data_IF_843586183667
#
_entry.id   IF_843586183667
#
_cell.length_a   1.000
_cell.length_b   1.000
_cell.length_c   1.000
_cell.angle_alpha   90.00
_cell.angle_beta   90.00
_cell.angle_gamma   90.00
#
_symmetry.space_group_name_H-M   'P 1'
#
loop_
_entity.id
_entity.type
_entity.pdbx_description
1 polymer ?
#
# COMPACT_ATOMS: atom_id res chain seq x y z
N UNK A 1 -5.49 14.81 -4.95
CA UNK A 1 -5.02 13.99 -5.67
C UNK A 1 -5.40 12.89 -5.94
N UNK A 2 -4.75 12.01 -7.10
CA UNK A 2 -5.21 10.66 -7.56
C UNK A 2 -5.42 9.85 -6.57
N UNK A 3 -6.40 8.62 -6.07
CA UNK A 3 -6.45 7.68 -5.02
C UNK A 3 -5.38 6.72 -5.48
N UNK A 4 -5.10 6.02 -4.53
CA UNK A 4 -4.09 4.72 -4.54
C UNK A 4 -4.09 3.93 -5.55
N UNK A 5 -5.41 3.55 -5.63
CA UNK A 5 -5.86 2.89 -6.72
C UNK A 5 -5.68 3.42 -8.05
N UNK A 6 -5.76 4.49 -8.24
CA UNK A 6 -5.53 5.10 -9.90
C UNK A 6 -4.47 5.36 -10.65
N UNK A 7 -3.69 4.65 -9.48
CA UNK A 7 -1.51 4.95 -10.33
C UNK A 7 -1.16 3.68 -9.95
N UNK A 8 -1.22 2.87 -10.99
CA UNK A 8 -0.60 1.49 -11.19
C UNK A 8 1.19 1.79 -11.41
N UNK A 9 2.23 1.87 -10.52
CA UNK A 9 3.84 2.03 -10.73
C UNK A 9 4.00 0.84 -11.72
N UNK A 10 4.72 1.72 -12.06
CA UNK A 10 5.01 1.20 -13.64
C UNK A 10 6.34 -0.35 -13.08
N UNK A 11 6.74 -0.50 -12.09
CA UNK A 11 7.61 -1.31 -11.25
C UNK A 11 7.10 -2.28 -10.69
N UNK A 12 5.80 -2.37 -10.51
CA UNK A 12 5.10 -3.31 -9.68
C UNK A 12 4.25 -3.94 -10.65
N UNK A 13 4.29 -4.97 -10.45
CA UNK A 13 3.50 -6.27 -11.06
C UNK A 13 2.53 -6.96 -9.60
N UNK A 14 1.41 -7.70 -10.33
CA UNK A 14 0.41 -8.51 -9.59
C UNK A 14 -0.01 -7.83 -8.43
N UNK A 15 -0.17 -6.41 -8.01
CA UNK A 15 -0.45 -6.10 -7.37
C UNK A 15 -1.97 -6.06 -6.74
N UNK A 16 -2.13 -6.22 -5.66
CA UNK A 16 -3.74 -6.17 -5.08
C UNK A 16 -3.95 -4.94 -4.05
N UNK A 17 -4.89 -4.00 -3.87
CA UNK A 17 -5.32 -2.64 -3.02
C UNK A 17 -5.44 -2.95 -1.54
N UNK A 18 -4.75 -3.21 -0.53
CA UNK A 18 -4.55 -3.47 0.81
C UNK A 18 -6.09 -2.32 1.45
N UNK A 19 -5.70 -1.35 1.26
CA UNK A 19 -5.83 0.02 2.45
C UNK A 19 -5.60 1.37 1.22
N UNK A 20 -6.93 2.07 1.46
CA UNK A 20 -6.44 3.27 1.52
C UNK A 20 -7.80 4.37 2.40
N UNK A 21 -7.17 5.36 2.79
CA UNK A 21 -8.04 6.02 3.71
C UNK A 21 -8.64 7.87 2.81
N UNK A 22 -7.90 7.69 1.96
CA UNK A 22 -7.01 9.35 1.25
C UNK A 22 -5.81 9.87 1.62
N UNK A 23 -5.53 9.32 2.58
CA UNK A 23 -4.12 10.08 2.82
C UNK A 23 -2.94 9.32 3.01
N UNK A 24 -3.24 7.84 3.35
CA UNK A 24 -2.11 6.88 3.07
C UNK A 24 -2.83 5.82 2.62
N UNK A 25 -1.98 4.80 1.79
CA UNK A 25 -2.38 3.45 0.85
C UNK A 25 -0.96 2.88 1.05
N UNK A 26 -1.74 1.87 0.90
CA UNK A 26 -0.95 0.27 1.01
C UNK A 26 -1.27 -1.07 -0.17
N UNK A 27 -0.82 -1.60 -0.53
CA UNK A 27 -0.70 -2.39 -1.58
C UNK A 27 0.78 -3.18 -1.24
N UNK A 28 0.10 -4.72 -2.08
CA UNK A 28 0.93 -5.83 -1.66
C UNK A 28 0.84 -6.51 -3.46
N UNK A 29 2.15 -6.11 -3.61
CA UNK A 29 2.68 -6.65 -5.48
C UNK A 29 4.19 -7.39 -5.19
N UNK A 30 4.56 -7.63 -6.54
CA UNK A 30 6.01 -7.59 -7.02
C UNK A 30 6.86 -6.23 -7.65
N UNK A 31 7.36 -5.85 -6.90
CA UNK A 31 8.36 -4.71 -7.26
C UNK A 31 9.35 -4.97 -7.87
N UNK A 32 9.44 -4.35 -8.71
CA UNK A 32 10.73 -4.53 -10.26
C UNK A 32 11.45 -5.89 -10.13
N UNK A 33 10.52 -6.88 -10.95
CA UNK A 33 10.60 -7.84 -11.07
C UNK A 33 10.70 -9.15 -9.92
N UNK A 34 10.62 -8.95 -8.73
CA UNK A 34 11.16 -9.30 -7.87
C UNK A 34 10.17 -10.91 -7.44
N UNK A 35 10.67 -12.02 -7.48
CA UNK A 35 9.72 -13.26 -7.36
C UNK A 35 8.37 -13.43 -6.52
N UNK A 36 9.07 -12.66 -5.28
CA UNK A 36 8.18 -12.29 -3.58
C UNK A 36 7.09 -10.96 -4.04
N UNK A 37 5.93 -10.91 -3.28
CA UNK A 37 5.39 -9.40 -3.02
C UNK A 37 6.00 -9.23 -1.76
N UNK A 38 5.70 -7.78 -1.76
CA UNK A 38 5.83 -7.41 -0.70
C UNK A 38 4.97 -5.81 -0.65
N UNK A 39 5.01 -5.46 0.76
CA UNK A 39 4.42 -4.30 1.41
C UNK A 39 4.94 -3.05 0.58
N UNK A 40 3.82 -2.46 -0.28
CA UNK A 40 4.47 -0.77 -0.82
C UNK A 40 3.32 -0.09 -0.29
N UNK A 41 4.01 0.85 0.50
CA UNK A 41 3.09 2.38 0.84
C UNK A 41 3.40 3.67 0.61
N UNK A 42 2.01 4.84 0.45
CA UNK A 42 2.43 5.58 0.08
C UNK A 42 1.70 6.91 1.43
N UNK A 43 2.45 8.05 1.31
CA UNK A 43 1.15 9.15 1.96
C UNK A 43 0.89 9.94 0.40
N UNK A 44 -0.68 10.01 0.25
CA UNK A 44 -1.37 10.91 -0.99
C UNK A 44 -0.88 11.70 -0.76
N UNK A 45 -0.03 12.33 -0.02
CA UNK A 45 -0.32 13.97 0.16
C UNK A 45 -1.65 14.63 1.10
N UNK A 46 -1.80 15.62 1.22
CA UNK A 46 -3.03 16.95 1.36
C UNK A 46 -3.04 17.96 0.78
N UNK A 47 -4.36 18.56 1.24
CA UNK A 47 -4.56 20.11 0.30
C UNK A 47 -2.59 20.80 0.93
N UNK A 48 -1.99 21.36 -0.07
CA UNK A 48 -0.65 21.86 0.18
C UNK A 48 0.37 21.41 -0.08
N UNK A 49 -0.01 19.70 0.19
CA UNK A 49 1.43 18.73 0.28
C UNK A 49 1.22 17.89 -0.89
N UNK A 50 2.42 17.30 -1.03
CA UNK A 50 2.74 16.93 -2.32
C UNK A 50 2.58 15.29 -2.50
N UNK A 51 2.37 14.46 -1.40
CA UNK A 51 2.31 13.22 -0.37
C UNK A 51 4.06 12.90 -0.50
N UNK A 52 4.24 11.48 -0.15
CA UNK A 52 5.80 10.69 0.26
C UNK A 52 5.38 9.36 -0.27
N UNK A 53 6.88 8.67 -0.48
CA UNK A 53 7.29 9.37 -1.44
C UNK A 53 6.84 10.11 -2.91
N UNK A 54 7.79 10.94 -3.09
CA UNK A 54 7.55 11.78 -4.42
C UNK A 54 8.56 12.02 -5.68
N UNK A 55 7.97 11.65 -6.67
CA UNK A 55 8.77 11.58 -8.12
C UNK A 55 7.85 12.92 -9.24
N UNK A 56 8.50 14.01 -9.50
CA UNK A 56 8.16 15.34 -10.16
C UNK A 56 6.37 15.73 -9.34
N UNK A 57 6.41 15.57 -8.41
CA UNK A 57 5.58 16.24 -7.54
C UNK A 57 4.06 15.40 -7.42
N UNK A 58 3.94 14.09 -7.78
CA UNK A 58 3.33 13.40 -7.65
C UNK A 58 3.59 11.66 -6.44
N UNK A 59 2.40 11.34 -5.82
CA UNK A 59 2.94 10.79 -5.09
C UNK A 59 3.37 9.19 -5.68
N UNK A 60 4.49 8.27 -4.92
CA UNK A 60 4.87 7.12 -5.59
C UNK A 60 4.94 6.37 -4.92
N UNK A 61 5.14 4.68 -4.90
CA UNK A 61 5.25 4.25 -3.82
C UNK A 61 6.20 3.32 -2.99
N UNK A 62 6.86 3.43 -1.99
CA UNK A 62 8.01 3.25 -1.09
C UNK A 62 7.47 1.58 -0.69
N UNK A 63 8.66 0.33 -0.91
CA UNK A 63 8.84 -1.18 -0.32
C UNK A 63 9.26 -0.64 0.96
N UNK A 64 8.17 -1.04 1.98
CA UNK A 64 8.48 -1.18 3.17
C UNK A 64 9.57 -2.29 4.03
N UNK A 65 10.66 -1.70 4.87
CA UNK A 65 11.05 -3.55 5.37
C UNK A 65 10.83 -4.73 5.65
N UNK A 66 11.37 -5.28 5.41
CA UNK A 66 10.48 -7.08 5.61
C UNK A 66 10.11 -6.69 7.35
N UNK A 67 11.00 -6.33 8.34
CA UNK A 67 10.83 -6.54 9.59
C UNK A 67 9.45 -5.67 10.30
N UNK A 68 9.23 -5.01 9.48
CA UNK A 68 8.19 -4.14 10.03
C UNK A 68 6.95 -4.83 8.88
N UNK A 69 7.02 -5.20 7.71
CA UNK A 69 5.77 -5.57 6.74
C UNK A 69 4.49 -6.08 7.99
N UNK A 70 5.27 -7.17 8.55
CA UNK A 70 4.08 -8.12 9.17
C UNK A 70 2.84 -7.09 10.33
N UNK A 71 4.04 -6.02 11.27
CA UNK A 71 3.35 -5.38 12.26
C UNK A 71 2.43 -4.41 11.25
N UNK A 72 2.61 -3.58 9.87
CA UNK A 72 1.94 -3.42 9.50
C UNK A 72 0.92 -3.68 9.12
N UNK A 73 0.82 -4.81 8.62
CA UNK A 73 -0.21 -5.46 7.93
C UNK A 73 -1.42 -5.99 9.18
N UNK A 74 -0.66 -6.18 10.10
CA UNK A 74 -1.57 -6.17 11.35
C UNK A 74 -2.59 -5.22 11.96
N UNK A 75 -1.89 -4.32 11.86
CA UNK A 75 -2.29 -3.05 11.91
C UNK A 75 -3.60 -2.37 10.86
N UNK A 76 -2.92 -2.55 9.64
CA UNK A 76 -4.12 -2.33 8.78
C UNK A 76 -5.05 -3.20 8.86
N UNK A 77 -5.04 -4.51 9.29
CA UNK A 77 -6.11 -5.79 9.67
C UNK A 77 -7.20 -4.98 10.75
N UNK A 78 -6.67 -4.38 12.02
CA UNK A 78 -7.57 -3.88 12.70
C UNK A 78 -8.35 -2.19 12.53
N UNK A 79 -7.50 -1.43 11.45
CA UNK A 79 -8.46 -0.67 10.60
C UNK A 79 -9.09 -0.53 10.24
N UNK A 80 -9.42 -1.93 9.18
CA UNK A 80 -10.15 -2.10 7.76
C UNK A 80 -11.58 -3.04 8.66
N UNK A 81 -11.14 -3.61 10.17
CA UNK A 81 -11.91 -4.36 11.26
C UNK A 81 -12.98 -3.08 11.64
N UNK A 82 -12.84 -2.31 11.71
CA UNK A 82 -13.23 -1.03 12.50
C UNK A 82 -14.16 -0.36 11.32
N UNK A 83 -13.30 -0.16 9.87
CA UNK A 83 -13.93 0.37 9.20
C UNK A 83 -13.64 -0.45 7.30
N UNK A 84 -14.99 -0.96 7.26
CA UNK A 84 -14.48 -2.07 6.17
C UNK A 84 -14.38 -0.86 4.50
N UNK A 85 -14.81 0.36 4.50
CA UNK A 85 -14.84 1.38 3.29
C UNK A 85 -13.32 1.34 3.51
N UNK A 86 -11.85 1.46 4.16
CA UNK A 86 -10.62 2.21 4.19
C UNK A 86 -10.00 0.62 3.59
N UNK A 87 -10.61 0.10 2.87
CA UNK A 87 -9.76 -1.58 2.58
C UNK A 87 -10.39 -2.80 2.17
N UNK A 88 -9.51 -3.85 1.58
CA UNK A 88 -10.22 -5.10 1.19
C UNK A 88 -9.52 -6.22 2.09
N UNK A 89 -10.48 -7.25 3.00
CA UNK A 89 -10.31 -7.90 4.09
C UNK A 89 -9.90 -9.09 3.46
N UNK A 90 -9.92 -9.71 2.17
CA UNK A 90 -9.64 -10.80 1.59
C UNK A 90 -8.46 -10.66 1.17
N UNK A 91 -7.97 -8.90 0.89
CA UNK A 91 -6.13 -8.61 -0.05
C UNK A 91 -5.52 -8.92 1.20
N UNK A 92 -6.14 -8.26 2.60
CA UNK A 92 -4.69 -7.96 3.51
C UNK A 92 -4.41 -9.81 4.33
N UNK A 93 -6.00 -10.17 4.14
CA UNK A 93 -5.70 -11.92 4.65
C UNK A 93 -4.36 -12.64 3.36
N UNK A 94 -4.41 -12.10 2.40
CA UNK A 94 -3.50 -12.84 1.48
C UNK A 94 -2.62 -12.21 1.71
N UNK A 95 -2.16 -11.07 1.91
CA UNK A 95 -0.49 -10.42 2.43
C UNK A 95 0.22 -10.79 3.36
N UNK A 96 -0.99 -11.31 4.27
CA UNK A 96 -0.70 -11.54 5.99
C UNK A 96 -0.51 -13.41 5.65
N UNK A 97 -0.82 -14.47 4.99
CA UNK A 97 -0.50 -15.53 4.36
C UNK A 97 1.11 -15.74 4.31
N UNK A 98 1.03 -14.90 2.76
CA UNK A 98 2.51 -14.52 2.17
C UNK A 98 3.48 -13.88 2.59
N UNK A 99 3.29 -13.44 4.01
CA UNK A 99 4.00 -12.72 4.79
C UNK A 99 5.42 -13.39 5.19
N UNK A 100 6.32 -13.49 5.27
CA UNK A 100 7.51 -14.73 6.05
C UNK A 100 7.40 -14.47 7.61
#
# INVERSE_FOLDING_TARGET
MPAGNSVRPIKWGNVIDIYDNGLYSAIWGNYDNSPNRCLGVRWNGAPGGLGYPNGCGYPTWYVEPEFLTKLILLQLLDEINKDNSLGNMRNILVALQECP
#
